data_IF_314098630599
#
_entry.id   IF_314098630599
#
_cell.length_a   1.000
_cell.length_b   1.000
_cell.length_c   1.000
_cell.angle_alpha   90.00
_cell.angle_beta   90.00
_cell.angle_gamma   90.00
#
_symmetry.space_group_name_H-M   'P 1'
#
loop_
_entity.id
_entity.type
_entity.pdbx_description
1 polymer ?
#
# COMPACT_ATOMS: atom_id res chain seq x y z
N UNK A 1 -20.91 9.51 1.48
CA UNK A 1 -19.83 8.19 1.12
C UNK A 1 -18.60 8.58 0.61
N UNK A 2 -17.33 7.53 0.33
CA UNK A 2 -16.66 7.44 0.13
C UNK A 2 -16.49 6.98 -1.47
N UNK A 3 -16.01 7.23 -2.01
CA UNK A 3 -15.97 6.28 -3.44
C UNK A 3 -14.80 6.81 -3.95
N UNK A 4 -14.44 5.37 -4.10
CA UNK A 4 -12.71 4.89 -5.05
C UNK A 4 -12.86 4.21 -6.88
N UNK A 5 -12.59 4.74 -7.31
CA UNK A 5 -12.40 4.38 -8.48
C UNK A 5 -10.78 4.80 -9.12
N UNK A 6 -10.91 3.32 -10.11
CA UNK A 6 -9.36 3.24 -11.07
C UNK A 6 -9.00 4.87 -11.39
N UNK A 7 -7.77 5.24 -11.61
CA UNK A 7 -7.26 6.31 -11.91
C UNK A 7 -6.02 5.72 -12.76
N UNK A 8 -6.17 5.80 -14.15
CA UNK A 8 -5.29 5.52 -15.62
C UNK A 8 -3.98 7.09 -15.59
N UNK A 9 -3.13 6.42 -15.46
CA UNK A 9 -1.90 7.44 -15.44
C UNK A 9 -1.62 7.80 -16.77
N UNK A 10 -2.01 9.19 -17.12
CA UNK A 10 -2.07 9.74 -18.27
C UNK A 10 -1.89 11.46 -17.67
N UNK A 11 -0.23 11.96 -18.20
CA UNK A 11 0.46 13.00 -18.33
C UNK A 11 -0.11 14.14 -18.74
N UNK A 12 -1.64 14.26 -19.40
CA UNK A 12 -2.20 15.44 -19.74
C UNK A 12 -3.63 15.83 -18.65
N UNK A 13 -3.27 14.65 -17.43
CA UNK A 13 -4.26 14.75 -16.34
C UNK A 13 -3.62 15.49 -15.04
N UNK A 14 -2.46 15.68 -15.04
CA UNK A 14 -1.55 16.57 -14.53
C UNK A 14 -1.61 18.52 -14.17
N UNK A 15 -1.34 18.41 -13.22
CA UNK A 15 -1.38 20.44 -13.16
C UNK A 15 -0.18 20.56 -12.25
N UNK A 16 0.03 21.56 -12.28
CA UNK A 16 1.28 22.74 -12.00
C UNK A 16 0.97 23.27 -10.49
N UNK A 17 -0.62 23.20 -10.59
CA UNK A 17 -1.97 23.80 -9.25
C UNK A 17 -2.06 22.54 -8.33
N UNK A 18 -1.39 21.40 -8.99
CA UNK A 18 -2.13 20.14 -7.92
C UNK A 18 -0.94 19.84 -6.83
N UNK A 19 -1.57 19.53 -5.93
CA UNK A 19 -0.68 19.38 -4.45
C UNK A 19 0.13 17.78 -5.16
N UNK A 20 1.27 17.55 -4.91
CA UNK A 20 2.05 16.24 -4.98
C UNK A 20 3.07 15.99 -3.89
N UNK A 21 2.67 14.38 -3.18
CA UNK A 21 3.04 14.42 -1.86
C UNK A 21 4.04 12.70 -2.45
N UNK A 22 5.28 13.20 -2.11
CA UNK A 22 6.13 12.05 -2.38
C UNK A 22 6.74 11.57 -1.08
N UNK A 23 7.02 10.09 -1.37
CA UNK A 23 8.15 9.24 -0.21
C UNK A 23 9.16 8.79 -1.30
N UNK A 24 10.76 9.06 -0.37
CA UNK A 24 12.05 8.81 -1.19
C UNK A 24 12.38 7.85 -0.19
N UNK A 25 12.90 6.86 -0.59
CA UNK A 25 13.46 5.65 0.10
C UNK A 25 14.65 5.26 -0.66
N UNK A 26 14.93 4.28 -0.41
CA UNK A 26 16.40 3.48 -0.56
C UNK A 26 16.34 2.79 -2.29
N UNK A 27 15.16 2.39 -3.26
CA UNK A 27 14.52 2.02 -4.20
C UNK A 27 14.73 3.33 -5.23
N UNK A 28 14.96 3.17 -6.51
CA UNK A 28 15.25 3.89 -7.84
C UNK A 28 13.72 3.87 -8.19
N UNK A 29 12.89 3.14 -8.19
CA UNK A 29 11.36 3.30 -8.49
C UNK A 29 10.67 4.97 -7.33
N UNK A 30 11.24 4.73 -5.90
CA UNK A 30 10.54 5.82 -5.28
C UNK A 30 10.64 7.28 -5.80
N UNK A 31 11.68 7.66 -6.80
CA UNK A 31 10.94 8.97 -7.37
C UNK A 31 11.01 9.21 -8.70
N UNK A 32 10.29 7.74 -9.58
CA UNK A 32 10.15 7.67 -10.63
C UNK A 32 8.88 8.40 -11.32
N UNK A 33 8.00 8.56 -10.38
CA UNK A 33 7.02 9.31 -10.58
C UNK A 33 6.74 10.77 -10.56
N UNK A 34 8.17 11.35 -9.18
CA UNK A 34 8.41 12.34 -9.51
C UNK A 34 9.30 13.13 -11.04
N UNK A 35 10.01 12.17 -11.43
CA UNK A 35 10.82 12.22 -12.99
C UNK A 35 9.59 12.98 -13.96
N UNK A 36 9.12 11.85 -13.51
CA UNK A 36 7.79 11.73 -14.86
C UNK A 36 7.05 12.98 -14.94
N UNK A 37 6.93 13.61 -14.29
CA UNK A 37 5.88 15.09 -13.62
C UNK A 37 7.11 16.01 -14.12
N UNK A 38 8.14 16.07 -13.88
CA UNK A 38 8.98 16.86 -13.85
C UNK A 38 9.74 17.25 -15.58
N UNK A 39 9.87 15.72 -16.01
CA UNK A 39 9.46 15.65 -17.75
C UNK A 39 8.18 16.53 -18.58
N UNK A 40 7.09 17.02 -17.42
CA UNK A 40 6.19 17.17 -18.35
C UNK A 40 5.50 18.92 -17.71
N UNK A 41 6.21 19.07 -16.65
CA UNK A 41 6.05 19.89 -15.38
C UNK A 41 6.66 20.90 -15.52
N UNK A 42 6.94 22.07 -15.76
CA UNK A 42 8.41 22.79 -15.47
C UNK A 42 8.56 23.31 -13.96
N UNK A 43 7.24 23.58 -12.90
CA UNK A 43 7.07 24.13 -11.96
C UNK A 43 5.85 22.91 -11.62
N UNK A 44 5.93 22.36 -10.25
CA UNK A 44 4.20 22.31 -9.41
C UNK A 44 5.02 22.17 -8.37
N UNK A 45 3.77 22.36 -7.11
CA UNK A 45 3.56 22.31 -5.71
C UNK A 45 4.12 20.90 -5.53
N UNK A 46 4.94 20.61 -4.67
CA UNK A 46 5.58 19.27 -3.97
C UNK A 46 6.37 19.94 -2.74
N UNK A 47 5.79 18.20 -2.09
CA UNK A 47 6.55 18.19 -0.91
C UNK A 47 7.28 16.81 -0.94
N UNK A 48 8.30 16.54 -0.26
CA UNK A 48 9.31 15.08 -0.27
C UNK A 48 8.95 14.93 1.64
N UNK A 49 9.32 13.18 1.59
CA UNK A 49 8.89 12.39 2.80
C UNK A 49 10.24 12.03 2.47
N UNK A 50 11.55 11.85 2.56
CA UNK A 50 12.52 10.77 3.09
C UNK A 50 13.21 10.10 4.31
N UNK A 51 13.75 9.07 4.30
CA UNK A 51 13.91 8.65 5.93
C UNK A 51 15.39 9.00 6.48
N UNK A 52 15.73 8.73 7.72
CA UNK A 52 16.31 9.30 8.75
C UNK A 52 17.83 8.49 8.13
N UNK A 53 17.80 7.49 7.94
CA UNK A 53 18.87 7.01 7.10
C UNK A 53 19.38 6.81 5.67
N UNK A 54 18.11 7.99 5.08
CA UNK A 54 18.96 8.30 3.52
C UNK A 54 20.25 8.43 2.80
N UNK A 55 20.69 9.05 4.06
CA UNK A 55 22.50 9.34 3.53
C UNK A 55 23.26 7.98 3.18
N UNK A 56 22.93 7.04 4.15
CA UNK A 56 23.58 5.45 3.21
C UNK A 56 23.35 5.17 2.19
N UNK A 57 22.33 5.69 1.32
CA UNK A 57 22.20 4.78 -0.26
C UNK A 57 22.55 6.27 -1.32
N UNK A 58 23.45 6.25 -2.05
CA UNK A 58 24.25 7.20 -2.53
C UNK A 58 23.11 7.45 -3.48
N UNK A 59 22.63 6.87 -4.02
CA UNK A 59 21.47 7.69 -5.46
C UNK A 59 20.04 8.56 -4.45
N UNK A 60 19.81 7.64 -3.63
CA UNK A 60 18.93 8.48 -2.53
C UNK A 60 19.26 9.53 -2.19
N UNK A 61 20.60 9.72 -1.46
CA UNK A 61 20.94 11.24 -1.21
C UNK A 61 21.38 12.05 -2.42
N UNK A 62 21.74 12.08 -3.84
CA UNK A 62 21.91 12.74 -4.17
C UNK A 62 20.62 13.11 -5.03
N UNK A 63 19.53 12.38 -5.04
CA UNK A 63 18.43 12.88 -5.45
C UNK A 63 17.72 13.97 -4.33
N UNK A 64 17.91 13.59 -3.26
CA UNK A 64 17.14 14.68 -2.04
C UNK A 64 18.08 15.66 -1.93
N UNK A 65 19.69 15.87 -2.23
CA UNK A 65 19.97 17.11 -2.75
C UNK A 65 19.53 17.86 -3.97
N UNK A 66 19.27 17.13 -5.30
CA UNK A 66 18.75 17.86 -6.32
C UNK A 66 17.12 18.49 -5.86
N UNK A 67 16.53 17.47 -4.98
CA UNK A 67 14.90 18.30 -4.64
C UNK A 67 15.27 19.73 -3.45
N UNK A 68 16.58 19.83 -2.56
CA UNK A 68 17.26 21.04 -1.88
C UNK A 68 17.36 21.44 -3.07
N UNK A 69 17.96 22.09 -4.02
CA UNK A 69 18.02 23.00 -5.03
C UNK A 69 17.28 23.17 -5.39
N UNK A 70 16.38 22.79 -6.02
CA UNK A 70 15.11 23.04 -6.24
C UNK A 70 14.30 23.54 -5.56
N UNK A 71 14.41 23.80 -4.51
CA UNK A 71 13.42 24.34 -3.36
C UNK A 71 12.49 23.39 -2.74
N UNK A 72 12.55 22.04 -2.71
CA UNK A 72 11.33 21.11 -2.28
C UNK A 72 11.16 21.40 -1.16
N UNK A 73 10.64 21.72 -0.03
CA UNK A 73 10.33 21.16 1.11
C UNK A 73 10.57 19.22 1.29
N UNK A 74 11.81 19.17 2.08
CA UNK A 74 11.90 17.94 2.54
C UNK A 74 11.71 17.93 3.69
N UNK A 75 11.06 16.56 4.63
CA UNK A 75 11.00 16.34 5.99
C UNK A 75 11.62 14.63 6.02
N UNK A 76 12.37 14.41 6.85
CA UNK A 76 13.05 13.54 7.13
C UNK A 76 12.20 12.87 8.39
N UNK A 77 12.29 11.85 8.07
CA UNK A 77 11.37 10.92 9.64
C UNK A 77 11.95 9.34 9.71
N UNK A 78 11.86 9.01 11.06
CA UNK A 78 11.60 7.92 10.93
C UNK A 78 10.72 6.57 10.60
N UNK A 79 11.34 5.47 9.98
CA UNK A 79 10.89 5.00 9.29
C UNK A 79 9.37 4.27 10.33
N UNK A 80 9.63 4.22 11.78
CA UNK A 80 8.07 4.27 12.27
C UNK A 80 7.56 5.41 12.99
N UNK A 81 7.93 6.64 12.54
CA UNK A 81 7.10 7.66 12.89
C UNK A 81 6.11 8.15 12.18
N UNK A 82 5.30 6.81 11.88
CA UNK A 82 3.97 7.07 11.16
C UNK A 82 3.18 8.71 11.39
N UNK A 83 3.27 8.32 12.42
CA UNK A 83 1.86 9.59 13.03
C UNK A 83 2.30 11.06 12.20
N UNK A 84 3.99 11.53 12.79
CA UNK A 84 4.38 12.28 12.26
C UNK A 84 4.53 12.84 10.88
N UNK A 85 4.02 12.13 10.00
CA UNK A 85 3.85 11.88 8.41
C UNK A 85 2.60 11.94 8.22
N UNK A 86 1.88 11.38 8.95
CA UNK A 86 0.18 11.18 8.55
C UNK A 86 -0.53 12.71 8.99
N UNK A 87 -0.05 12.97 10.33
CA UNK A 87 -0.08 14.69 10.93
C UNK A 87 0.37 15.71 9.45
N UNK A 88 1.55 15.87 9.34
CA UNK A 88 1.90 16.28 8.38
C UNK A 88 1.47 16.50 6.68
N UNK A 89 1.08 15.70 6.34
CA UNK A 89 0.17 15.01 5.36
C UNK A 89 -0.86 15.48 5.25
N UNK A 90 -1.86 15.08 6.36
CA UNK A 90 -3.31 16.42 6.55
C UNK A 90 -3.20 17.57 6.70
N UNK A 91 -1.90 17.90 7.59
CA UNK A 91 -1.74 19.77 7.33
C UNK A 91 -1.56 20.54 6.40
N UNK A 92 -0.57 19.88 5.61
CA UNK A 92 -0.35 20.02 3.91
C UNK A 92 -1.46 20.56 3.14
N UNK A 93 -2.44 19.32 3.39
CA UNK A 93 -3.77 19.38 2.54
C UNK A 93 -4.57 20.66 2.90
N UNK A 94 -4.62 20.59 4.36
CA UNK A 94 -5.72 21.35 5.08
C UNK A 94 -5.35 23.15 4.37
N UNK A 95 -3.70 23.04 4.80
CA UNK A 95 -3.13 24.16 4.22
C UNK A 95 -3.91 24.94 2.27
N UNK A 96 -3.44 24.01 1.92
CA UNK A 96 -4.04 23.56 0.29
C UNK A 96 -5.73 23.81 0.30
N UNK A 97 -6.61 23.60 1.11
CA UNK A 97 -7.77 24.11 1.22
C UNK A 97 -7.98 25.01 1.89
N UNK A 98 -7.35 25.73 2.74
CA UNK A 98 -7.51 27.04 2.82
C UNK A 98 -7.30 27.94 2.11
N UNK A 99 -6.68 27.62 1.01
CA UNK A 99 -5.83 28.84 -0.16
C UNK A 99 -7.40 28.39 -1.41
N UNK A 100 -7.87 27.60 -1.58
CA UNK A 100 -8.43 27.01 -3.14
C UNK A 100 -10.04 26.29 -2.73
N UNK A 101 -10.66 27.05 -3.73
CA UNK A 101 -12.31 26.58 -3.52
C UNK A 101 -12.58 24.96 -3.87
N UNK A 102 -11.43 24.29 -4.43
CA UNK A 102 -10.84 22.59 -4.71
C UNK A 102 -9.17 22.58 -4.59
N UNK A 103 -9.64 21.26 -4.30
CA UNK A 103 -8.20 21.16 -4.42
C UNK A 103 -7.96 19.52 -4.81
N UNK A 104 -6.78 19.16 -5.81
CA UNK A 104 -6.57 17.81 -6.36
C UNK A 104 -4.97 17.85 -5.87
N UNK A 105 -4.88 16.23 -5.03
CA UNK A 105 -3.61 15.85 -4.50
C UNK A 105 -3.08 14.60 -4.74
N UNK A 106 -1.96 14.35 -5.20
CA UNK A 106 -1.47 13.27 -5.70
C UNK A 106 -0.47 12.76 -4.67
N UNK A 107 -0.81 11.35 -4.46
CA UNK A 107 0.01 10.80 -3.43
C UNK A 107 1.17 9.63 -4.05
N UNK A 108 2.00 10.00 -3.83
CA UNK A 108 3.20 8.28 -4.36
C UNK A 108 3.18 7.71 -2.86
N UNK A 109 2.44 6.56 -2.94
CA UNK A 109 2.79 5.39 -1.68
C UNK A 109 3.66 4.16 -1.99
N UNK A 110 4.50 4.31 -3.38
CA UNK A 110 5.46 3.30 -3.30
C UNK A 110 7.25 3.02 -2.79
N UNK A 111 7.17 4.25 -2.00
CA UNK A 111 8.23 4.05 -1.11
C UNK A 111 7.74 4.21 0.28
N UNK A 112 6.41 4.78 0.71
CA UNK A 112 5.72 4.76 2.02
C UNK A 112 5.80 3.17 2.40
N UNK A 113 6.22 3.14 3.88
CA UNK A 113 5.77 2.40 4.66
C UNK A 113 4.16 1.86 5.05
N UNK A 114 3.87 0.83 4.88
CA UNK A 114 2.20 -0.13 5.36
C UNK A 114 1.68 1.15 6.10
N UNK A 115 2.31 1.42 7.42
CA UNK A 115 2.40 2.16 8.24
C UNK A 115 1.93 3.46 8.22
N UNK A 116 2.61 3.85 7.10
CA UNK A 116 2.22 5.52 6.62
C UNK A 116 1.10 6.18 5.81
N UNK A 117 0.87 4.99 4.61
CA UNK A 117 -0.43 4.98 3.52
C UNK A 117 -1.59 4.34 4.11
N UNK A 118 -1.65 3.39 4.66
CA UNK A 118 -3.15 2.74 4.96
C UNK A 118 -4.17 3.50 5.93
N UNK A 119 -3.61 4.01 6.59
CA UNK A 119 -5.06 5.18 7.13
C UNK A 119 -5.21 6.60 6.67
N UNK A 120 -4.64 6.70 5.67
CA UNK A 120 -4.62 8.13 4.99
C UNK A 120 -5.61 8.05 4.36
N UNK A 121 -6.67 7.56 3.23
CA UNK A 121 -7.90 7.11 3.01
C UNK A 121 -8.94 7.65 4.38
N UNK A 122 -8.93 6.71 5.76
CA UNK A 122 -9.86 7.28 6.37
C UNK A 122 -9.53 8.23 7.55
N UNK A 123 -8.44 8.94 7.52
CA UNK A 123 -7.84 9.68 8.40
C UNK A 123 -8.77 11.34 6.94
N UNK A 124 -8.18 11.40 5.51
CA UNK A 124 -8.77 12.23 4.35
C UNK A 124 -9.40 12.54 4.24
N UNK A 125 -10.59 11.41 4.33
CA UNK A 125 -11.94 11.55 4.42
C UNK A 125 -12.14 11.92 5.79
N UNK A 126 -12.34 12.49 7.00
CA UNK A 126 -12.64 13.63 7.91
C UNK A 126 -12.05 14.81 7.75
N UNK A 127 -11.43 14.72 6.46
CA UNK A 127 -11.20 16.11 6.23
C UNK A 127 -11.27 16.99 5.05
N UNK A 128 -11.34 16.16 3.54
CA UNK A 128 -11.43 16.63 2.45
C UNK A 128 -12.80 16.93 2.23
N UNK A 129 -13.39 18.13 1.30
CA UNK A 129 -14.70 18.51 0.56
C UNK A 129 -14.67 17.24 -0.25
N UNK A 130 -16.42 17.54 -0.74
CA UNK A 130 -17.14 16.46 -1.91
C UNK A 130 -16.03 17.16 -3.29
N UNK A 131 -15.58 18.26 -3.25
CA UNK A 131 -15.12 18.92 -4.59
C UNK A 131 -13.91 19.10 -4.84
N UNK A 132 -13.45 18.16 -3.42
CA UNK A 132 -11.63 17.87 -3.78
C UNK A 132 -11.28 16.49 -4.25
N UNK A 133 -10.09 16.08 -4.88
CA UNK A 133 -10.27 14.70 -5.09
C UNK A 133 -8.38 14.55 -4.58
N UNK A 134 -8.17 13.12 -4.35
CA UNK A 134 -7.25 13.05 -3.78
C UNK A 134 -6.96 11.37 -4.39
N UNK A 135 -5.56 11.33 -5.56
CA UNK A 135 -4.98 9.94 -5.94
C UNK A 135 -3.93 9.38 -5.07
N UNK A 136 -3.99 8.40 -5.29
CA UNK A 136 -2.75 7.41 -4.83
C UNK A 136 -2.15 6.63 -6.02
N UNK A 137 -1.12 6.85 -5.97
CA UNK A 137 -0.01 6.26 -7.13
C UNK A 137 0.94 5.51 -6.27
N UNK A 138 1.11 4.23 -7.34
CA UNK A 138 2.39 3.05 -7.37
C UNK A 138 2.52 2.79 -8.36
N UNK A 139 4.23 3.31 -8.20
CA UNK A 139 5.10 3.03 -9.07
C UNK A 139 5.58 1.03 -9.20
N UNK A 140 5.21 0.11 -10.37
CA UNK A 140 5.07 -1.18 -9.96
C UNK A 140 6.97 -1.09 -10.12
N UNK A 141 7.40 -2.15 -9.01
CA UNK A 141 9.01 -2.32 -8.94
C UNK A 141 9.57 -3.55 -10.02
N UNK A 142 10.74 -3.60 -10.42
CA UNK A 142 11.34 -4.90 -10.84
C UNK A 142 12.09 -5.47 -9.76
N UNK A 143 11.23 -6.54 -9.83
CA UNK A 143 12.22 -7.49 -8.49
C UNK A 143 12.86 -8.71 -9.28
N UNK A 144 13.69 -9.39 -8.45
CA UNK A 144 14.49 -10.19 -9.03
C UNK A 144 13.68 -11.87 -9.64
N UNK A 145 14.49 -12.47 -10.41
CA UNK A 145 13.75 -13.64 -10.70
C UNK A 145 13.52 -14.75 -9.73
N UNK A 146 14.42 -14.51 -8.78
CA UNK A 146 14.36 -15.74 -8.24
C UNK A 146 13.62 -15.07 -6.68
N UNK A 147 12.61 -16.44 -6.68
CA UNK A 147 12.58 -16.15 -4.79
C UNK A 147 13.18 -16.11 -3.24
N UNK A 148 14.32 -16.85 -4.09
CA UNK A 148 15.70 -17.15 -3.07
C UNK A 148 16.38 -16.10 -2.53
N UNK A 149 15.85 -14.76 -3.53
CA UNK A 149 16.48 -13.70 -3.38
C UNK A 149 15.56 -12.67 -2.30
N UNK A 150 14.66 -13.18 -2.36
CA UNK A 150 13.78 -12.07 -0.96
C UNK A 150 14.74 -12.19 0.23
N UNK A 151 14.70 -11.42 1.45
CA UNK A 151 15.14 -11.34 2.06
C UNK A 151 14.20 -12.58 3.51
N UNK A 152 14.69 -13.73 3.66
CA UNK A 152 13.85 -14.33 4.45
C UNK A 152 14.49 -14.49 5.93
N UNK A 153 13.53 -12.99 6.54
CA UNK A 153 13.55 -13.12 7.61
C UNK A 153 12.05 -13.81 8.78
N UNK A 154 10.82 -14.00 8.06
CA UNK A 154 10.29 -14.72 8.44
C UNK A 154 8.91 -13.96 9.68
N UNK A 155 8.59 -13.92 10.64
CA UNK A 155 7.22 -12.84 11.24
C UNK A 155 8.54 -12.55 12.71
N UNK A 156 7.97 -11.56 13.42
CA UNK A 156 8.39 -11.01 14.36
C UNK A 156 7.07 -10.61 15.24
N UNK A 157 6.19 -9.97 14.92
CA UNK A 157 5.11 -9.88 15.86
C UNK A 157 3.94 -9.47 14.73
N UNK A 158 2.63 -10.00 15.39
CA UNK A 158 1.32 -9.65 14.51
C UNK A 158 0.82 -7.80 15.31
N UNK A 159 0.57 -7.33 14.75
CA UNK A 159 -0.26 -5.82 15.53
C UNK A 159 -1.43 -5.56 14.92
N UNK A 160 -2.65 -5.37 16.06
CA UNK A 160 -3.83 -5.08 15.27
C UNK A 160 -4.04 -3.83 14.64
N UNK A 161 -4.67 -3.79 13.38
CA UNK A 161 -4.27 -2.73 12.88
C UNK A 161 -5.46 -1.58 12.23
N UNK A 162 -6.58 -2.78 12.04
CA UNK A 162 -8.24 -2.03 12.01
C UNK A 162 -9.13 -2.62 12.12
N UNK A 163 -10.19 -2.53 12.60
CA UNK A 163 -11.62 -3.54 12.40
C UNK A 163 -12.19 -3.05 13.83
N UNK A 164 -13.00 -4.35 14.12
CA UNK A 164 -13.35 -4.81 15.43
C UNK A 164 -13.51 -6.07 15.80
N UNK A 165 -13.16 -6.63 16.31
CA UNK A 165 -13.02 -7.86 16.93
C UNK A 165 -14.58 -8.38 17.35
N UNK A 166 -14.90 -9.63 17.66
CA UNK A 166 -16.34 -9.93 17.83
C UNK A 166 -15.42 -10.54 19.82
N UNK A 167 -16.45 -10.44 20.31
CA UNK A 167 -16.12 -10.28 21.82
C UNK A 167 -16.76 -12.08 21.86
N UNK A 168 -17.06 -12.85 21.13
CA UNK A 168 -17.40 -14.12 21.00
C UNK A 168 -16.04 -14.98 21.28
N UNK A 169 -15.50 -16.02 21.91
CA UNK A 169 -14.23 -16.64 21.52
C UNK A 169 -14.29 -18.48 21.44
N UNK A 170 -15.21 -18.52 20.57
CA UNK A 170 -15.78 -19.52 20.01
C UNK A 170 -16.12 -19.75 18.48
N UNK A 171 -15.92 -18.79 17.64
CA UNK A 171 -16.31 -18.27 16.61
C UNK A 171 -15.37 -18.87 15.48
N UNK A 172 -15.07 -19.36 14.40
CA UNK A 172 -14.58 -19.84 13.68
C UNK A 172 -13.71 -18.79 13.04
N UNK A 173 -12.16 -19.17 12.63
CA UNK A 173 -11.34 -18.16 12.28
C UNK A 173 -11.18 -18.35 10.47
N UNK A 174 -11.66 -17.11 10.09
CA UNK A 174 -11.86 -17.10 8.61
C UNK A 174 -10.56 -16.37 8.15
N UNK A 175 -9.69 -16.70 7.69
CA UNK A 175 -8.41 -15.74 7.04
C UNK A 175 -8.48 -15.74 5.28
N UNK A 176 -8.45 -14.23 5.12
CA UNK A 176 -7.85 -13.61 4.23
C UNK A 176 -7.03 -13.56 4.17
N UNK A 177 -5.89 -13.97 3.55
CA UNK A 177 -3.85 -14.17 3.36
C UNK A 177 -4.10 -13.40 2.44
N UNK A 178 -3.02 -12.36 1.90
CA UNK A 178 -2.61 -12.00 0.66
C UNK A 178 -0.78 -12.49 0.67
N UNK A 179 -0.55 -13.28 -0.42
CA UNK A 179 0.17 -13.85 -0.73
C UNK A 179 1.30 -12.55 -1.77
N UNK A 180 2.53 -12.51 -1.12
CA UNK A 180 4.03 -11.85 -1.83
C UNK A 180 5.25 -13.69 -1.96
N UNK A 181 6.05 -13.63 -1.86
CA UNK A 181 6.98 -13.89 -3.06
C UNK A 181 7.72 -14.84 -1.40
N UNK A 182 7.79 -14.12 -0.61
CA UNK A 182 8.41 -14.54 1.02
C UNK A 182 7.49 -15.88 1.53
N UNK A 183 7.50 -17.11 0.92
CA UNK A 183 6.95 -17.96 1.21
C UNK A 183 7.09 -18.73 2.45
N UNK A 184 8.34 -18.14 3.04
CA UNK A 184 8.91 -18.21 4.34
C UNK A 184 7.64 -17.56 5.96
N UNK A 185 7.63 -16.62 5.44
CA UNK A 185 6.96 -15.39 5.82
C UNK A 185 5.64 -16.31 5.80
N UNK A 186 4.86 -16.81 4.84
CA UNK A 186 3.58 -16.66 4.98
C UNK A 186 3.31 -18.22 5.22
N UNK A 187 4.30 -18.99 5.45
CA UNK A 187 4.24 -20.48 5.99
C UNK A 187 4.27 -20.01 7.76
N UNK A 188 5.05 -19.21 8.27
CA UNK A 188 4.93 -18.86 9.39
C UNK A 188 3.78 -18.28 9.97
N UNK A 189 2.93 -17.07 9.05
CA UNK A 189 1.98 -16.59 9.24
C UNK A 189 0.54 -17.43 9.53
N UNK A 190 0.53 -18.61 8.65
CA UNK A 190 -0.48 -20.05 8.71
C UNK A 190 -0.07 -20.39 9.79
N UNK A 191 1.11 -20.53 10.56
CA UNK A 191 1.62 -22.01 10.99
C UNK A 191 1.06 -20.94 12.51
N UNK A 192 1.29 -19.92 13.00
CA UNK A 192 1.03 -19.38 14.02
C UNK A 192 -0.65 -18.56 14.52
N UNK A 193 -0.85 -17.78 13.10
CA UNK A 193 -2.60 -17.87 13.30
C UNK A 193 -3.85 -19.07 12.98
N UNK A 194 -3.12 -20.36 12.70
CA UNK A 194 -4.03 -21.21 12.45
C UNK A 194 -5.24 -21.17 12.23
N UNK A 195 -5.67 -20.49 10.59
CA UNK A 195 -7.11 -20.69 10.31
C UNK A 195 -8.46 -21.50 10.39
N UNK A 196 -9.43 -21.93 10.74
CA UNK A 196 -10.33 -22.94 10.38
C UNK A 196 -10.73 -22.90 8.87
N UNK A 197 -10.33 -21.63 8.40
CA UNK A 197 -10.98 -22.08 6.51
C UNK A 197 -9.74 -20.51 6.11
N UNK A 198 -9.43 -21.01 5.38
CA UNK A 198 -7.85 -19.95 4.42
C UNK A 198 -8.81 -19.70 3.41
N UNK A 199 -8.56 -18.39 2.52
CA UNK A 199 -8.93 -17.60 1.50
C UNK A 199 -7.23 -17.03 1.43
N UNK A 200 -6.82 -17.55 0.46
CA UNK A 200 -5.54 -17.20 -0.51
C UNK A 200 -6.19 -16.00 -1.23
N UNK A 201 -5.28 -14.42 -1.19
CA UNK A 201 -5.14 -13.92 -2.60
C UNK A 201 -3.90 -13.14 -3.05
N UNK A 202 -3.75 -13.19 -4.10
CA UNK A 202 -2.74 -12.18 -4.83
C UNK A 202 -2.70 -11.40 -6.09
N UNK A 203 -2.23 -10.53 -5.84
CA UNK A 203 -1.94 -9.59 -6.78
C UNK A 203 -1.35 -9.40 -8.07
N UNK A 204 -1.59 -9.13 -9.34
CA UNK A 204 -0.65 -9.44 -10.48
C UNK A 204 -0.90 -8.43 -11.21
N UNK A 205 0.46 -8.16 -12.33
CA UNK A 205 0.21 -7.22 -13.13
C UNK A 205 -0.22 -8.31 -14.31
N UNK A 206 -1.02 -8.22 -15.27
CA UNK A 206 -1.61 -8.97 -16.40
C UNK A 206 -0.66 -9.31 -17.64
N UNK A 207 -0.62 -7.83 -17.85
CA UNK A 207 0.91 -8.33 -18.99
C UNK A 207 2.40 -8.92 -18.40
N UNK A 208 2.24 -9.63 -17.27
CA UNK A 208 3.40 -9.85 -16.84
C UNK A 208 3.14 -11.56 -16.99
N UNK A 209 4.22 -12.04 -17.73
CA UNK A 209 3.87 -13.19 -18.67
C UNK A 209 4.19 -14.21 -17.51
N UNK A 210 3.77 -15.15 -16.79
CA UNK A 210 4.63 -16.16 -15.96
C UNK A 210 3.93 -16.03 -14.54
N UNK A 211 3.44 -14.61 -14.38
CA UNK A 211 3.22 -14.64 -12.57
C UNK A 211 2.66 -15.72 -11.75
N UNK A 212 1.33 -15.60 -12.35
CA UNK A 212 0.40 -16.51 -11.72
C UNK A 212 1.05 -17.68 -11.38
N UNK A 213 1.70 -18.76 -12.39
CA UNK A 213 2.59 -20.25 -12.21
C UNK A 213 3.77 -19.57 -10.94
N UNK A 214 4.77 -18.57 -11.21
CA UNK A 214 5.52 -18.34 -10.35
C UNK A 214 5.03 -18.05 -8.69
N UNK A 215 3.94 -17.37 -8.50
CA UNK A 215 3.15 -17.07 -7.31
C UNK A 215 2.94 -18.40 -7.17
N UNK A 216 2.05 -19.23 -7.66
CA UNK A 216 1.57 -20.48 -7.20
C UNK A 216 2.74 -21.52 -6.79
N UNK A 217 3.67 -21.39 -7.47
CA UNK A 217 4.82 -22.09 -7.73
C UNK A 217 6.12 -22.13 -5.95
N UNK A 218 6.23 -20.85 -6.10
CA UNK A 218 6.26 -20.25 -4.68
C UNK A 218 5.53 -20.76 -3.14
N UNK A 219 4.21 -20.66 -3.17
CA UNK A 219 3.34 -20.41 -2.48
C UNK A 219 2.46 -21.88 -2.62
N UNK A 220 2.99 -22.75 -3.04
CA UNK A 220 1.91 -24.47 -3.18
C UNK A 220 1.56 -25.10 -2.28
N UNK A 221 2.60 -25.23 -1.34
CA UNK A 221 2.12 -25.53 0.23
C UNK A 221 0.71 -24.91 0.68
N UNK A 222 0.89 -23.47 0.70
CA UNK A 222 -0.55 -22.55 1.23
C UNK A 222 -1.72 -22.93 0.05
N UNK A 223 -1.30 -22.79 -1.21
CA UNK A 223 -2.09 -22.64 -2.13
C UNK A 223 -3.18 -24.37 -1.69
N UNK A 224 -1.87 -25.19 -1.89
CA UNK A 224 -2.83 -26.63 -0.94
C UNK A 224 -3.74 -26.90 -0.37
N UNK A 225 -3.69 -25.76 0.72
CA UNK A 225 -4.21 -25.53 2.28
C UNK A 225 -5.38 -24.93 2.12
N UNK A 226 -5.50 -23.96 1.05
CA UNK A 226 -6.56 -22.84 0.70
C UNK A 226 -7.58 -23.52 0.09
N UNK A 227 -9.03 -23.07 0.74
CA UNK A 227 -10.02 -23.04 0.26
C UNK A 227 -10.75 -22.43 -0.96
N UNK A 228 -10.23 -21.75 -0.84
CA UNK A 228 -10.42 -20.87 -2.25
C UNK A 228 -9.17 -19.45 -2.27
N UNK A 229 -8.69 -19.41 -3.82
CA UNK A 229 -8.20 -18.85 -4.20
C UNK A 229 -8.59 -17.23 -4.89
N UNK A 230 -8.43 -16.13 -4.60
CA UNK A 230 -8.63 -14.62 -5.29
C UNK A 230 -7.38 -14.23 -5.78
N UNK A 231 -7.64 -14.36 -7.67
CA UNK A 231 -6.32 -13.24 -8.02
C UNK A 231 -6.99 -12.11 -8.54
N UNK A 232 -6.28 -10.92 -8.09
CA UNK A 232 -6.95 -9.91 -8.35
C UNK A 232 -5.73 -8.78 -9.17
N UNK A 233 -6.13 -7.65 -9.61
CA UNK A 233 -5.17 -7.30 -10.74
C UNK A 233 -4.88 -5.51 -9.99
N UNK A 234 -3.70 -5.75 -10.39
CA UNK A 234 -2.92 -4.36 -10.00
C UNK A 234 -3.37 -3.15 -10.56
N UNK A 235 -3.30 -3.10 -11.74
CA UNK A 235 -4.10 -2.15 -12.44
C UNK A 235 -5.73 -2.12 -12.26
N UNK A 236 -6.96 -2.93 -11.10
CA UNK A 236 -8.13 -2.63 -11.02
C UNK A 236 -8.40 -2.44 -9.40
N UNK A 237 -7.88 -0.90 -8.72
CA UNK A 237 -8.10 -1.76 -7.43
C UNK A 237 -9.33 -1.41 -6.80
N UNK A 238 -10.58 -0.44 -7.70
CA UNK A 238 -11.91 -0.56 -7.31
C UNK A 238 -12.55 -2.43 -7.30
N UNK A 239 -12.32 -3.15 -8.36
CA UNK A 239 -12.42 -4.15 -8.34
C UNK A 239 -11.84 -5.32 -7.10
N UNK A 240 -10.52 -5.04 -6.99
CA UNK A 240 -10.10 -5.15 -5.41
C UNK A 240 -10.61 -5.28 -4.43
N UNK A 241 -11.24 -4.54 -3.86
CA UNK A 241 -11.78 -3.87 -3.09
C UNK A 241 -13.05 -4.38 -2.86
N UNK A 242 -14.18 -3.87 -4.00
CA UNK A 242 -15.11 -4.80 -4.15
C UNK A 242 -15.00 -6.47 -4.52
N UNK A 243 -14.13 -6.99 -4.76
CA UNK A 243 -14.35 -8.54 -4.42
C UNK A 243 -13.55 -9.29 -2.94
N UNK A 244 -12.77 -8.27 -2.36
CA UNK A 244 -12.31 -8.60 -1.14
C UNK A 244 -13.55 -8.09 -0.10
N UNK A 245 -14.22 -7.15 -0.26
CA UNK A 245 -15.86 -6.81 0.61
C UNK A 245 -16.70 -8.08 0.43
N UNK A 246 -16.75 -8.28 -0.59
CA UNK A 246 -17.99 -9.49 -0.87
C UNK A 246 -17.69 -10.69 -0.11
N UNK A 247 -16.12 -10.80 0.08
CA UNK A 247 -15.59 -12.23 0.15
C UNK A 247 -15.57 -12.34 2.01
N UNK A 248 -15.22 -11.05 2.11
CA UNK A 248 -15.51 -11.12 3.84
C UNK A 248 -17.17 -10.84 4.33
N UNK A 249 -17.56 -10.49 3.81
CA UNK A 249 -19.66 -10.05 4.07
C UNK A 249 -19.89 -11.76 4.01
N UNK A 250 -19.39 -12.38 2.63
CA UNK A 250 -20.51 -13.90 2.55
C UNK A 250 -19.85 -14.93 3.69
N UNK A 251 -18.56 -14.38 4.01
CA UNK A 251 -18.00 -15.26 5.58
C UNK A 251 -18.10 -14.71 7.27
N UNK A 252 -18.36 -13.65 6.83
CA UNK A 252 -18.76 -13.30 8.39
C UNK A 252 -19.91 -13.50 9.16
N UNK A 253 -20.84 -14.35 8.46
CA UNK A 253 -22.19 -15.29 9.11
C UNK A 253 -21.54 -16.59 9.69
N UNK A 254 -20.41 -16.89 8.86
CA UNK A 254 -19.83 -18.23 9.52
C UNK A 254 -18.48 -17.77 10.74
N UNK A 255 -18.09 -16.94 10.84
CA UNK A 255 -16.61 -16.62 11.73
C UNK A 255 -16.46 -15.50 12.01
N UNK A 256 -15.54 -15.25 12.61
CA UNK A 256 -14.91 -14.17 12.49
C UNK A 256 -14.15 -13.68 11.60
N UNK A 257 -13.42 -12.66 10.69
CA UNK A 257 -12.80 -12.75 9.29
C UNK A 257 -11.94 -11.63 9.71
N UNK A 258 -10.79 -12.69 9.29
CA UNK A 258 -9.33 -11.44 9.96
C UNK A 258 -8.61 -11.68 8.41
N UNK A 259 -8.12 -10.59 8.41
CA UNK A 259 -7.53 -9.96 6.98
C UNK A 259 -5.73 -9.60 7.34
N UNK A 260 -5.19 -10.33 6.57
CA UNK A 260 -4.25 -10.49 6.98
C UNK A 260 -2.94 -9.92 5.73
N UNK A 261 -2.78 -8.89 5.40
CA UNK A 261 -2.12 -8.58 4.10
C UNK A 261 -1.04 -8.47 3.51
N UNK A 262 -0.44 -8.99 2.77
CA UNK A 262 0.72 -9.12 2.09
C UNK A 262 0.91 -9.16 0.43
N UNK A 263 2.53 -9.07 0.29
CA UNK A 263 2.75 -9.34 -1.38
C UNK A 263 2.62 -7.61 -1.63
N UNK A 264 2.64 -7.04 -2.44
CA UNK A 264 2.52 -5.88 -3.41
C UNK A 264 1.93 -4.74 -2.72
N UNK A 265 2.07 -3.66 -2.57
CA UNK A 265 1.29 -2.77 -1.64
C UNK A 265 -0.08 -2.25 -2.14
N UNK A 266 -0.48 -2.15 -3.64
CA UNK A 266 -1.83 -2.07 -3.36
C UNK A 266 -2.58 -3.44 -2.89
N UNK A 267 -2.34 -4.31 -3.17
CA UNK A 267 -3.02 -5.07 -2.56
C UNK A 267 -2.68 -5.32 -1.00
N UNK A 268 -1.98 -4.75 0.01
CA UNK A 268 -1.86 -4.52 1.32
C UNK A 268 -2.67 -3.13 1.33
N UNK A 269 -2.87 -2.30 0.56
CA UNK A 269 -3.98 -1.06 1.17
C UNK A 269 -5.38 -1.52 0.68
N UNK A 270 -5.69 -2.26 -0.26
CA UNK A 270 -6.87 -3.12 -0.86
C UNK A 270 -7.29 -3.37 0.89
N UNK A 271 -6.55 -4.79 1.20
CA UNK A 271 -6.99 -5.41 2.31
C UNK A 271 -7.18 -4.72 3.50
N UNK A 272 -6.02 -3.50 4.28
CA UNK A 272 -6.10 -3.03 4.60
C UNK A 272 -7.60 -1.66 5.28
N UNK A 273 -7.79 -1.91 3.95
CA UNK A 273 -9.03 -0.46 3.90
C UNK A 273 -10.66 -1.37 4.64
N UNK A 274 -10.35 -2.77 4.62
CA UNK A 274 -11.96 -3.42 4.23
C UNK A 274 -12.47 -3.56 5.55
N UNK A 275 -11.66 -3.32 7.08
CA UNK A 275 -12.55 -3.61 7.81
C UNK A 275 -13.01 -2.11 8.21
N UNK A 276 -12.60 -1.19 7.82
CA UNK A 276 -13.22 0.32 8.16
C UNK A 276 -14.21 0.84 7.09
N UNK A 277 -14.38 0.23 5.79
CA UNK A 277 -14.83 0.10 4.69
C UNK A 277 -16.44 -1.06 5.63
N UNK A 278 -16.48 -1.71 5.81
CA UNK A 278 -17.37 -2.77 6.40
C UNK A 278 -17.91 -1.61 7.75
N UNK A 279 -17.26 -1.87 8.25
CA UNK A 279 -17.55 -1.16 9.89
C UNK A 279 -18.11 -2.07 11.00
N UNK A 280 -18.26 -3.33 10.64
CA UNK A 280 -19.02 -4.54 11.08
C UNK A 280 -17.83 -5.38 12.49
N UNK A 281 -19.03 -5.61 13.42
CA UNK A 281 -17.80 -6.49 14.24
C UNK A 281 -17.35 -8.03 13.57
N UNK A 282 -16.46 -8.88 14.37
CA UNK A 282 -15.82 -9.71 13.81
C UNK A 282 -15.01 -9.36 12.19
N UNK A 283 -14.91 -8.30 11.70
CA UNK A 283 -14.24 -8.34 10.61
C UNK A 283 -12.74 -7.44 11.15
N UNK A 284 -11.70 -8.18 11.15
CA UNK A 284 -10.43 -7.46 11.99
C UNK A 284 -9.24 -7.14 10.76
N UNK A 285 -8.02 -6.85 10.59
CA UNK A 285 -6.91 -6.53 10.01
C UNK A 285 -5.64 -6.75 10.96
N UNK A 286 -5.02 -7.43 10.61
CA UNK A 286 -3.90 -7.98 11.47
C UNK A 286 -2.29 -7.45 10.56
N UNK A 287 -1.80 -6.79 10.39
CA UNK A 287 -0.45 -6.33 10.14
C UNK A 287 0.98 -7.36 10.52
N UNK A 288 1.58 -7.79 10.14
CA UNK A 288 2.51 -8.32 10.51
C UNK A 288 4.04 -8.01 10.05
N UNK A 289 4.73 -7.62 11.45
CA UNK A 289 6.24 -6.68 11.13
C UNK A 289 6.90 -8.19 10.68
N UNK A 290 7.78 -7.81 9.96
CA UNK A 290 9.46 -8.60 9.55
C UNK A 290 10.35 -8.43 10.67
N UNK A 291 10.80 -9.60 10.57
CA UNK A 291 12.20 -9.57 11.44
C UNK A 291 13.29 -8.78 10.81
N UNK A 292 13.68 -7.91 11.45
CA UNK A 292 14.99 -7.10 11.50
C UNK A 292 16.36 -7.56 11.58
N UNK A 293 16.38 -8.52 11.98
CA UNK A 293 17.59 -9.34 12.32
C UNK A 293 18.47 -9.88 11.04
N UNK A 294 17.56 -9.81 9.79
CA UNK A 294 18.74 -10.08 8.59
C UNK A 294 17.69 -9.36 7.60
N UNK A 295 17.65 -8.02 7.74
CA UNK A 295 17.49 -7.19 6.52
C UNK A 295 18.44 -6.86 5.58
N UNK A 296 18.57 -6.88 4.19
CA UNK A 296 19.39 -6.54 3.56
C UNK A 296 18.20 -5.01 2.85
N UNK A 297 18.47 -4.09 2.58
CA UNK A 297 17.96 -3.00 1.81
C UNK A 297 18.55 -3.59 -0.01
N UNK A 298 17.51 -4.04 -0.70
CA UNK A 298 16.96 -4.28 -2.32
C UNK A 298 16.89 -3.26 -2.92
N UNK A 299 17.53 -2.44 -3.51
CA UNK A 299 17.34 -1.61 -4.85
C UNK A 299 16.01 -2.15 -5.66
N UNK A 300 15.28 -0.91 -5.86
CA UNK A 300 13.93 -2.06 -6.82
C UNK A 300 14.01 -0.81 -8.01
N UNK A 301 13.98 -1.22 -9.38
CA UNK A 301 14.06 -0.18 -10.40
C UNK A 301 12.55 0.04 -10.54
N UNK A 302 11.96 0.58 -11.66
CA UNK A 302 10.94 0.88 -11.89
C UNK A 302 10.38 0.13 -13.15
N UNK A 303 9.60 -0.53 -13.11
CA UNK A 303 9.12 -0.78 -14.43
C UNK A 303 8.29 -0.16 -15.89
N UNK A 304 8.19 0.99 -15.29
CA UNK A 304 7.48 1.82 -15.95
C UNK A 304 5.90 2.08 -16.20
N UNK A 305 5.38 1.07 -15.73
CA UNK A 305 3.98 1.13 -15.01
C UNK A 305 3.98 2.07 -13.73
N UNK A 306 2.95 2.69 -13.63
CA UNK A 306 2.33 3.39 -12.76
C UNK A 306 0.84 2.97 -12.69
N UNK A 307 0.52 2.76 -11.43
CA UNK A 307 -0.99 2.36 -11.03
C UNK A 307 -1.48 3.51 -10.24
N UNK A 308 -2.85 3.64 -10.08
CA UNK A 308 -3.38 4.43 -8.99
C UNK A 308 -4.78 4.29 -9.21
N UNK A 309 -5.31 4.87 -8.24
CA UNK A 309 -7.29 5.21 -7.50
C UNK A 309 -7.22 6.63 -7.19
N UNK A 310 -8.15 6.99 -7.28
CA UNK A 310 -8.76 8.45 -6.79
C UNK A 310 -9.52 8.35 -5.88
N UNK A 311 -10.02 8.88 -4.30
CA UNK A 311 -10.81 8.79 -3.21
C UNK A 311 -11.39 10.20 -3.44
N UNK A 312 -12.65 10.32 -3.56
CA UNK A 312 -13.76 11.66 -3.39
C UNK A 312 -14.86 10.93 -2.34
N UNK A 313 -14.83 12.17 -1.82
CA UNK A 313 -16.53 12.11 -1.11
C UNK A 313 -17.70 12.13 -2.32
N UNK A 314 -19.03 11.77 -1.54
CA UNK A 314 -20.45 11.78 -2.02
C UNK A 314 -21.23 12.20 -1.05
#
# INVERSE_FOLDING_TARGET
MMIIENAEYNKACFKADDLYIFAVGYEHRSYYFHDQLVSSLCKFKAIVFTFDDYKNYEHTRDKIEEFEKDGLPIYIESYFNYQSVQEKIVSEIKNAMADNDSITVHIDYSSMPRSWYCKLPILLRGIIREVDKVYFWYCEGEYPSSYEEYPSAGIDAFSFFSGKPSLQIGNNRMHILALGYDAIRTQAIVSITDPDYLIVCYAYNPGRRGFSESIKKVNHHIFSRAAISLSLRLNDFSFMLSKLRETANELLPTGDVILIPDGPKPLIFAISLIPDLLNKNGVTCLHVSRNSSHFEAIDVMPTGMIYGFSMQLE
#
